data_IF_673350312619
#
_entry.id   IF_673350312619
#
_cell.length_a   1.000
_cell.length_b   1.000
_cell.length_c   1.000
_cell.angle_alpha   90.00
_cell.angle_beta   90.00
_cell.angle_gamma   90.00
#
_symmetry.space_group_name_H-M   'P 1'
#
loop_
_entity.id
_entity.type
_entity.pdbx_description
1 polymer ?
#
# COMPACT_ATOMS: atom_id res chain seq x y z
N UNK A 1 -30.41 -13.33 10.99
CA UNK A 1 -29.42 -12.17 10.89
C UNK A 1 -28.09 -12.18 10.98
N UNK A 2 -27.14 -13.01 9.99
CA UNK A 2 -25.82 -13.26 10.75
C UNK A 2 -25.24 -12.28 10.52
N UNK A 3 -24.62 -11.55 12.09
CA UNK A 3 -23.72 -10.21 11.90
C UNK A 3 -22.42 -10.82 11.15
N UNK A 4 -21.96 -10.38 9.80
CA UNK A 4 -20.71 -10.58 9.51
C UNK A 4 -19.80 -9.88 10.31
N UNK A 5 -18.49 -11.38 10.85
CA UNK A 5 -17.67 -10.91 11.55
C UNK A 5 -16.50 -9.83 10.35
N UNK A 6 -16.77 -8.88 10.61
CA UNK A 6 -15.74 -7.71 10.12
C UNK A 6 -14.33 -8.24 11.04
N UNK A 7 -13.53 -8.84 9.99
CA UNK A 7 -12.76 -9.08 10.32
C UNK A 7 -11.91 -7.92 10.01
N UNK A 8 -11.35 -7.36 11.16
CA UNK A 8 -10.31 -6.07 11.58
C UNK A 8 -9.57 -6.04 9.73
N UNK A 9 -10.02 -4.88 8.68
CA UNK A 9 -9.52 -4.68 7.27
C UNK A 9 -8.06 -4.15 7.99
N UNK A 10 -6.74 -4.45 7.48
CA UNK A 10 -5.43 -4.13 7.89
C UNK A 10 -5.46 -2.73 8.10
N UNK A 11 -5.55 -2.00 9.08
CA UNK A 11 -4.77 -1.04 8.89
C UNK A 11 -3.51 -0.37 8.50
N UNK A 12 -2.90 -0.97 8.28
CA UNK A 12 -1.83 -1.26 7.24
C UNK A 12 -1.15 -1.83 6.21
N UNK A 13 -0.41 -1.56 5.60
CA UNK A 13 0.20 -2.45 4.10
C UNK A 13 1.68 -2.05 3.94
N UNK A 14 2.58 -3.17 4.09
CA UNK A 14 3.81 -2.42 3.51
C UNK A 14 3.74 -2.55 2.07
N UNK A 15 4.60 -1.49 1.77
CA UNK A 15 5.03 -1.96 -0.18
C UNK A 15 6.26 -1.99 0.02
N UNK A 16 6.75 -3.18 -0.63
CA UNK A 16 7.40 -3.68 -1.01
C UNK A 16 7.90 -3.84 -2.58
N UNK A 17 8.67 -3.70 -3.48
CA UNK A 17 9.83 -3.92 -4.29
C UNK A 17 11.02 -4.57 -4.07
N UNK A 18 11.32 -5.51 -5.29
CA UNK A 18 12.26 -6.85 -5.11
C UNK A 18 13.27 -6.94 -4.11
N UNK A 19 11.94 -7.11 -3.15
CA UNK A 19 12.33 -7.63 -1.40
C UNK A 19 12.91 -6.94 -0.86
N UNK A 20 13.04 -5.33 -1.11
CA UNK A 20 12.99 -4.23 -0.06
C UNK A 20 11.59 -3.57 0.14
N UNK A 21 11.40 -3.39 1.64
CA UNK A 21 10.32 -2.39 1.63
C UNK A 21 10.68 -0.82 1.78
N UNK A 22 9.68 -0.24 0.38
CA UNK A 22 9.82 1.23 0.14
C UNK A 22 8.93 1.91 1.18
N UNK A 23 7.80 1.03 1.40
CA UNK A 23 7.03 2.75 2.13
C UNK A 23 5.84 1.70 2.69
N UNK A 24 4.84 2.51 3.25
CA UNK A 24 3.49 1.82 3.83
C UNK A 24 1.98 2.28 3.03
N UNK A 25 1.35 2.18 2.99
CA UNK A 25 -0.37 2.28 3.04
C UNK A 25 -1.16 2.32 4.45
N UNK A 26 -1.83 3.22 4.61
CA UNK A 26 -2.41 3.34 6.31
C UNK A 26 -3.24 3.64 5.74
N UNK A 27 -4.24 2.95 6.38
CA UNK A 27 -5.63 2.90 6.49
C UNK A 27 -6.34 3.58 7.81
N UNK A 28 -6.50 5.16 7.85
CA UNK A 28 -7.17 5.39 8.76
C UNK A 28 -8.23 6.53 8.61
N UNK A 29 -9.74 6.53 9.54
CA UNK A 29 -10.87 7.35 9.23
C UNK A 29 -11.28 6.64 7.83
N UNK A 30 -11.31 5.93 7.31
CA UNK A 30 -11.28 5.70 5.56
C UNK A 30 -11.21 6.26 4.66
N UNK A 31 -9.74 6.32 4.80
CA UNK A 31 -8.70 7.32 4.27
C UNK A 31 -7.81 6.65 4.09
N UNK A 32 -7.08 6.02 2.84
CA UNK A 32 -6.03 5.66 2.61
C UNK A 32 -4.86 6.48 2.29
N UNK A 33 -3.23 6.62 3.11
CA UNK A 33 -2.37 7.51 2.80
C UNK A 33 -1.39 6.55 2.51
N UNK A 34 -0.26 7.51 1.80
CA UNK A 34 0.65 6.97 1.82
C UNK A 34 1.82 7.41 2.40
N UNK A 35 2.94 6.30 3.04
CA UNK A 35 4.36 7.16 4.01
C UNK A 35 5.66 6.29 3.28
N UNK A 36 6.31 7.21 2.69
CA UNK A 36 7.91 6.53 2.23
C UNK A 36 8.54 6.04 3.03
N UNK A 37 9.61 5.40 2.95
CA UNK A 37 10.68 5.34 3.92
C UNK A 37 11.99 5.70 3.65
N UNK A 38 13.11 6.31 4.47
CA UNK A 38 14.35 7.19 3.95
C UNK A 38 15.05 6.35 2.67
N UNK A 39 14.86 6.84 1.69
CA UNK A 39 15.82 6.15 0.37
C UNK A 39 14.94 5.07 -0.06
N UNK A 40 13.68 5.24 0.13
CA UNK A 40 12.98 4.48 -1.35
C UNK A 40 12.84 4.79 -2.36
N UNK A 41 12.59 4.13 -3.34
CA UNK A 41 12.92 4.54 -4.77
C UNK A 41 12.38 6.07 -5.17
N UNK A 42 12.94 7.15 -5.91
CA UNK A 42 12.54 7.94 -6.05
C UNK A 42 11.30 7.75 -7.06
N UNK A 43 10.73 7.19 -7.93
CA UNK A 43 9.95 6.68 -8.81
C UNK A 43 8.36 6.49 -7.96
N UNK A 44 8.64 5.95 -6.82
CA UNK A 44 7.72 5.66 -5.57
C UNK A 44 7.44 6.83 -4.89
N UNK A 45 8.58 7.13 -4.55
CA UNK A 45 8.29 8.65 -3.34
C UNK A 45 7.54 9.74 -4.09
N UNK A 46 8.01 9.74 -5.73
CA UNK A 46 7.17 11.22 -6.54
C UNK A 46 5.80 11.00 -6.34
N UNK A 47 5.04 9.92 -6.15
CA UNK A 47 3.87 9.53 -6.68
C UNK A 47 3.10 10.49 -5.94
N UNK A 48 2.01 11.33 -6.43
CA UNK A 48 1.09 11.96 -5.74
C UNK A 48 -0.34 12.03 -6.26
N UNK A 49 -0.73 10.78 -6.69
CA UNK A 49 -1.30 9.79 -7.41
C UNK A 49 -2.18 9.84 -6.20
N UNK A 50 -4.08 9.67 -6.73
CA UNK A 50 -4.94 8.90 -5.75
C UNK A 50 -4.27 7.54 -5.03
N UNK A 51 -5.06 7.73 -3.57
CA UNK A 51 -4.73 6.10 -3.04
C UNK A 51 -5.90 6.04 -2.84
N UNK A 52 -7.32 5.29 -3.60
CA UNK A 52 -8.19 4.14 -3.48
C UNK A 52 -8.18 3.10 -2.27
N UNK A 53 -9.41 2.90 -2.42
CA UNK A 53 -9.84 1.53 -1.50
C UNK A 53 -9.07 0.26 -2.18
N UNK A 54 -8.63 0.16 -3.56
CA UNK A 54 -8.24 -1.14 -4.17
C UNK A 54 -6.72 -1.09 -3.98
N UNK A 55 -5.90 -1.51 -3.22
CA UNK A 55 -4.61 -1.91 -3.37
C UNK A 55 -4.01 -2.35 -4.62
N UNK A 56 -5.03 -3.54 -5.11
CA UNK A 56 -4.40 -4.22 -5.91
C UNK A 56 -3.97 -3.35 -7.39
N UNK A 57 -4.92 -2.46 -7.44
CA UNK A 57 -4.86 -1.30 -7.99
C UNK A 57 -3.71 -0.18 -8.25
N UNK A 58 -3.39 -0.24 -6.86
CA UNK A 58 -2.60 1.18 -6.05
C UNK A 58 -1.16 -0.31 -6.46
N UNK A 59 -1.50 -1.23 -6.44
CA UNK A 59 0.67 -2.21 -6.74
C UNK A 59 0.35 -1.96 -8.19
N UNK A 60 -0.61 -1.92 -9.06
CA UNK A 60 -0.46 -2.12 -10.45
C UNK A 60 -0.05 -0.80 -10.93
N UNK A 61 -0.16 0.55 -10.24
CA UNK A 61 0.07 1.63 -10.72
C UNK A 61 1.45 2.13 -10.61
N UNK A 62 2.07 0.93 -9.30
CA UNK A 62 3.20 1.49 -8.24
C UNK A 62 3.78 0.83 -9.29
N UNK A 63 4.07 -0.62 -10.00
CA UNK A 63 4.72 -1.48 -10.73
C UNK A 63 5.12 -0.64 -11.86
N UNK A 64 3.74 -0.44 -12.74
CA UNK A 64 4.33 0.40 -14.04
C UNK A 64 5.34 1.57 -13.86
N UNK A 65 5.40 2.44 -12.85
CA UNK A 65 6.12 3.67 -12.43
C UNK A 65 7.71 2.65 -12.23
N UNK A 66 7.33 2.26 -11.22
CA UNK A 66 8.96 1.54 -11.07
C UNK A 66 9.61 0.67 -12.29
N UNK A 67 9.11 -0.23 -13.11
CA UNK A 67 9.19 -1.29 -14.09
C UNK A 67 9.52 -2.73 -13.21
N UNK A 68 9.07 -2.81 -12.47
CA UNK A 68 9.34 -4.01 -11.76
C UNK A 68 8.10 -4.28 -10.40
N UNK A 69 7.84 -5.53 -10.68
CA UNK A 69 7.10 -6.31 -9.45
C UNK A 69 6.89 -5.53 -7.93
N UNK A 70 5.79 -5.01 -7.82
CA UNK A 70 5.41 -4.61 -6.52
C UNK A 70 4.10 -5.05 -5.89
N UNK A 71 4.78 -5.50 -4.38
CA UNK A 71 3.78 -6.34 -3.13
C UNK A 71 3.25 -5.43 -2.20
N UNK A 72 1.98 -5.77 -1.75
CA UNK A 72 1.44 -4.95 -1.16
C UNK A 72 1.26 -6.01 0.00
N UNK A 73 1.74 -6.06 1.69
CA UNK A 73 1.62 -6.91 2.52
C UNK A 73 0.86 -6.49 3.68
N UNK A 74 -0.27 -7.10 3.96
CA UNK A 74 -0.85 -6.35 5.37
C UNK A 74 -0.28 -7.07 5.76
N UNK A 75 -0.08 -5.97 6.91
CA UNK A 75 -0.03 -6.34 8.66
C UNK A 75 -0.53 -6.33 8.99
N UNK A 76 -0.78 -8.14 9.61
CA UNK A 76 -1.97 -8.33 10.54
C UNK A 76 -1.36 -8.17 11.97
N UNK A 77 -2.08 -7.47 12.83
CA UNK A 77 -1.91 -7.57 14.23
C UNK A 77 -2.18 -8.49 15.79
#
# INVERSE_FOLDING_TARGET
>A
MFARFLAHEPALWTIAAAGRVEGCVVREQGRCRLAWFEGADRRLASYAGPVGDDLDALAALLEARLGRPVELQALSS
#
